data_IF_435993657807
#
_entry.id   IF_435993657807
#
_cell.length_a   1.000
_cell.length_b   1.000
_cell.length_c   1.000
_cell.angle_alpha   90.00
_cell.angle_beta   90.00
_cell.angle_gamma   90.00
#
_symmetry.space_group_name_H-M   'P 1'
#
loop_
_entity.id
_entity.type
_entity.pdbx_description
1 polymer ?
#
# COMPACT_ATOMS: atom_id res chain seq x y z
N UNK A 1 -13.04 5.19 12.93
CA UNK A 1 -12.43 5.16 11.97
C UNK A 1 -13.03 4.44 11.27
N UNK A 2 -13.26 5.44 9.83
CA UNK A 2 -13.54 5.40 8.69
C UNK A 2 -12.65 4.16 8.02
N UNK A 3 -13.44 3.00 6.95
CA UNK A 3 -12.78 2.66 6.05
C UNK A 3 -11.75 2.51 5.52
N UNK A 4 -11.91 3.71 5.13
CA UNK A 4 -10.73 4.82 3.82
C UNK A 4 -9.64 5.26 4.73
N UNK A 5 -10.42 6.12 5.80
CA UNK A 5 -9.39 6.41 6.88
C UNK A 5 -8.33 5.51 7.65
N UNK A 6 -8.63 3.94 8.15
CA UNK A 6 -7.83 2.82 8.32
C UNK A 6 -7.08 2.60 7.18
N UNK A 7 -7.43 2.22 5.72
CA UNK A 7 -6.54 2.30 4.90
C UNK A 7 -5.00 2.93 4.49
N UNK A 8 -5.41 4.81 4.51
CA UNK A 8 -4.26 5.69 4.56
C UNK A 8 -3.74 5.42 5.66
N UNK A 9 -4.36 5.49 6.81
CA UNK A 9 -3.36 4.94 8.33
C UNK A 9 -2.56 3.51 8.71
N UNK A 10 -2.44 2.52 7.35
CA UNK A 10 -2.15 1.42 7.62
C UNK A 10 -2.79 0.54 8.64
N UNK A 11 -3.94 1.20 8.96
CA UNK A 11 -4.84 0.42 10.09
C UNK A 11 -4.12 0.57 11.12
N UNK A 12 -3.40 1.81 11.76
CA UNK A 12 -2.58 2.16 12.91
C UNK A 12 -3.54 3.22 13.52
N UNK A 13 -3.66 3.54 14.99
CA UNK A 13 -4.31 4.57 15.60
C UNK A 13 -3.09 5.69 15.29
N UNK A 14 -3.18 6.54 15.36
CA UNK A 14 -2.13 7.92 15.41
C UNK A 14 -2.19 8.38 16.64
N UNK A 15 -2.46 8.21 17.61
CA UNK A 15 -2.69 8.63 19.04
C UNK A 15 -2.26 7.48 20.17
N UNK A 16 -2.43 6.28 19.63
CA UNK A 16 -2.06 5.15 20.43
C UNK A 16 -0.41 4.57 20.10
N UNK A 17 0.19 4.24 20.68
CA UNK A 17 1.61 3.68 20.92
C UNK A 17 1.71 2.44 21.82
N UNK A 18 2.28 1.25 21.12
CA UNK A 18 2.17 -0.35 21.96
C UNK A 18 4.03 0.02 22.39
N UNK A 19 3.72 -0.41 23.65
CA UNK A 19 5.76 -0.87 23.78
C UNK A 19 6.39 -2.19 23.30
N UNK A 20 7.55 -1.71 23.06
CA UNK A 20 8.23 -2.41 22.39
C UNK A 20 9.00 -3.61 23.14
N UNK A 21 8.60 -3.39 24.48
CA UNK A 21 9.07 -4.79 25.32
C UNK A 21 8.12 -5.54 25.46
N UNK A 22 6.93 -5.33 25.91
CA UNK A 22 5.66 -6.01 26.03
C UNK A 22 4.08 -6.14 24.89
N UNK A 23 4.65 -4.94 24.34
CA UNK A 23 3.39 -4.92 23.41
C UNK A 23 1.91 -4.26 23.97
N UNK A 24 1.88 -3.53 25.16
CA UNK A 24 1.05 -2.85 26.11
C UNK A 24 0.95 -1.68 25.92
N UNK A 25 -0.06 -1.19 25.71
CA UNK A 25 -0.43 0.40 25.39
C UNK A 25 0.34 1.49 26.38
N UNK A 26 1.00 2.58 25.33
CA UNK A 26 1.97 3.50 26.16
C UNK A 26 0.85 4.69 26.66
N UNK A 27 0.96 5.06 27.32
CA UNK A 27 0.68 6.22 28.62
C UNK A 27 1.85 7.33 28.39
N UNK A 28 1.23 8.34 27.72
CA UNK A 28 1.89 10.12 27.89
C UNK A 28 2.17 10.06 29.11
N UNK A 29 2.95 10.79 29.76
CA UNK A 29 3.66 11.56 30.91
C UNK A 29 3.84 12.93 30.85
N UNK A 30 3.49 14.00 31.56
CA UNK A 30 4.55 14.86 31.29
C UNK A 30 5.27 15.57 32.21
N UNK A 31 5.92 16.10 31.86
CA UNK A 31 7.64 16.60 33.00
C UNK A 31 7.69 18.12 32.87
N UNK A 32 7.77 18.96 33.90
CA UNK A 32 8.16 20.14 33.55
C UNK A 32 9.66 20.42 33.48
N UNK A 33 9.86 20.81 32.48
CA UNK A 33 11.44 20.95 32.36
C UNK A 33 11.65 22.90 32.61
N UNK A 34 12.33 23.01 33.35
CA UNK A 34 12.68 24.85 33.38
C UNK A 34 13.66 25.00 31.89
N UNK A 35 13.48 25.66 31.26
CA UNK A 35 14.56 25.81 29.74
C UNK A 35 14.75 27.19 30.48
N UNK A 36 15.96 28.03 30.13
CA UNK A 36 16.48 28.95 29.79
C UNK A 36 16.14 29.60 28.63
N UNK A 37 15.25 30.99 28.82
CA UNK A 37 14.97 31.83 27.66
C UNK A 37 16.47 31.82 26.82
N UNK A 38 16.44 32.27 25.33
CA UNK A 38 17.84 32.46 24.83
C UNK A 38 17.54 33.92 24.62
N UNK A 39 16.79 34.58 25.00
CA UNK A 39 17.11 35.89 25.15
C UNK A 39 17.26 36.42 26.44
N UNK A 40 17.35 36.15 27.35
CA UNK A 40 17.15 36.65 29.12
C UNK A 40 17.87 35.43 29.91
N UNK A 41 19.47 35.10 30.01
CA UNK A 41 19.54 34.24 30.82
C UNK A 41 19.20 34.02 32.23
N UNK A 42 18.48 34.90 32.64
CA UNK A 42 17.68 35.20 33.88
C UNK A 42 16.77 34.73 34.14
N UNK A 43 16.24 34.50 32.93
CA UNK A 43 14.47 33.92 33.41
C UNK A 43 14.45 32.62 32.75
N UNK A 44 13.83 31.51 33.90
CA UNK A 44 13.74 30.40 32.95
C UNK A 44 12.32 30.24 33.39
N UNK A 45 12.14 29.19 32.19
CA UNK A 45 10.44 29.62 31.60
C UNK A 45 10.22 27.79 32.08
N UNK A 46 9.10 27.50 32.65
CA UNK A 46 8.76 25.95 32.80
C UNK A 46 8.25 25.86 31.10
N UNK A 47 8.68 24.76 30.65
CA UNK A 47 8.11 23.93 29.30
C UNK A 47 7.71 22.87 29.78
N UNK A 48 6.64 22.69 29.56
CA UNK A 48 5.78 20.90 29.45
C UNK A 48 6.45 20.07 28.40
N UNK A 49 7.30 19.22 29.19
CA UNK A 49 7.83 18.07 28.05
C UNK A 49 7.06 17.03 28.20
N UNK A 50 6.80 16.25 27.15
CA UNK A 50 5.71 14.83 27.07
C UNK A 50 7.08 13.55 26.86
N UNK A 51 6.54 12.42 27.60
CA UNK A 51 7.51 11.60 27.04
C UNK A 51 6.23 10.20 27.10
N UNK A 52 6.57 9.10 26.63
CA UNK A 52 5.79 7.59 26.58
C UNK A 52 6.43 6.67 27.32
N UNK A 53 5.20 6.13 28.43
CA UNK A 53 6.05 4.90 29.60
C UNK A 53 4.53 4.15 29.35
N UNK A 54 5.25 2.77 29.35
CA UNK A 54 4.60 1.46 30.00
C UNK A 54 4.45 1.34 31.49
N UNK A 55 2.76 1.50 31.85
CA UNK A 55 2.61 1.01 33.32
C UNK A 55 2.97 -0.54 33.55
N UNK A 56 3.30 -1.50 32.62
CA UNK A 56 3.61 -2.68 33.13
C UNK A 56 5.01 -3.21 32.96
N UNK A 57 5.70 -2.93 32.04
CA UNK A 57 7.16 -3.22 32.41
C UNK A 57 8.34 -1.66 32.72
N UNK A 58 7.39 -0.83 32.91
CA UNK A 58 8.17 0.50 33.13
C UNK A 58 8.93 1.12 31.83
N UNK A 59 9.30 0.37 30.70
CA UNK A 59 9.62 0.66 29.49
C UNK A 59 9.40 2.85 29.60
N UNK A 60 10.21 2.99 29.27
CA UNK A 60 9.97 4.38 28.75
C UNK A 60 10.81 5.11 27.25
N UNK A 61 9.80 6.09 26.90
CA UNK A 61 10.56 6.55 25.60
C UNK A 61 12.14 7.09 25.87
N UNK A 62 12.52 7.30 26.85
CA UNK A 62 13.95 8.12 27.59
C UNK A 62 15.02 7.01 27.63
N UNK A 63 14.54 5.57 27.61
CA UNK A 63 15.64 4.58 27.91
C UNK A 63 16.02 4.61 26.49
N UNK A 64 15.01 4.62 25.37
CA UNK A 64 15.40 4.60 23.85
C UNK A 64 16.17 5.77 23.51
N UNK A 65 16.38 6.58 24.16
CA UNK A 65 16.80 8.01 23.35
C UNK A 65 15.97 8.66 22.47
N UNK A 66 14.77 8.88 22.67
CA UNK A 66 13.78 9.35 22.33
C UNK A 66 13.73 10.49 23.07
N UNK A 67 14.11 11.90 22.46
CA UNK A 67 13.65 13.17 23.10
C UNK A 67 12.21 13.60 23.58
N UNK A 68 11.90 14.31 24.78
CA UNK A 68 11.01 14.88 25.36
C UNK A 68 10.24 15.60 24.08
N UNK A 69 8.90 15.34 23.97
CA UNK A 69 8.45 16.20 22.97
C UNK A 69 7.30 17.23 23.40
N UNK A 70 7.21 18.55 22.74
CA UNK A 70 7.10 19.49 23.45
C UNK A 70 5.01 20.01 23.62
N UNK A 71 4.87 18.87 22.79
CA UNK A 71 3.69 18.64 22.33
C UNK A 71 3.07 17.49 23.13
N UNK A 72 1.69 17.53 23.56
CA UNK A 72 0.98 16.34 24.01
C UNK A 72 0.61 15.26 23.71
N UNK A 73 0.04 15.44 21.86
CA UNK A 73 -0.16 14.61 20.83
C UNK A 73 0.51 15.36 19.21
N UNK A 74 0.70 14.28 18.50
CA UNK A 74 1.36 14.99 17.15
C UNK A 74 2.28 14.57 16.99
N UNK A 75 3.50 15.00 17.84
CA UNK A 75 5.24 15.10 17.87
C UNK A 75 5.86 13.53 17.80
N UNK A 76 4.73 12.84 17.89
CA UNK A 76 5.76 11.27 17.79
C UNK A 76 6.02 10.97 16.42
N UNK A 77 7.11 11.15 15.77
CA UNK A 77 6.83 11.09 14.16
C UNK A 77 7.60 9.46 14.42
N UNK A 78 6.84 8.63 13.29
CA UNK A 78 7.43 7.31 13.73
C UNK A 78 8.08 7.29 11.79
N UNK A 79 9.66 6.21 11.93
CA UNK A 79 10.70 6.43 11.45
C UNK A 79 10.19 6.18 9.94
N UNK A 80 10.33 7.11 8.41
CA UNK A 80 10.30 5.98 7.75
C UNK A 80 11.52 5.19 6.73
N UNK A 81 10.46 4.39 6.74
CA UNK A 81 11.59 3.03 5.79
C UNK A 81 12.88 3.27 5.25
N UNK A 82 13.92 3.23 5.62
CA UNK A 82 14.93 3.79 4.59
C UNK A 82 14.38 2.89 2.91
N UNK A 83 14.09 1.87 2.70
CA UNK A 83 14.34 1.56 1.18
C UNK A 83 12.56 1.88 0.80
N UNK A 84 11.71 2.69 1.07
CA UNK A 84 10.60 3.22 0.66
C UNK A 84 10.97 3.50 -0.84
N UNK A 85 12.07 4.22 -1.55
CA UNK A 85 12.31 4.45 -2.71
C UNK A 85 12.58 3.39 -3.77
N UNK A 86 13.10 2.56 -3.19
CA UNK A 86 13.55 1.17 -3.96
C UNK A 86 11.86 0.42 -3.99
N UNK A 87 11.07 0.36 -3.23
CA UNK A 87 10.11 -0.92 -3.05
C UNK A 87 9.29 0.17 -4.25
N UNK A 88 9.33 1.37 -4.23
CA UNK A 88 8.32 2.49 -5.21
C UNK A 88 8.79 1.94 -6.43
N UNK A 89 9.99 1.97 -7.18
CA UNK A 89 10.32 2.02 -8.53
C UNK A 89 10.43 0.75 -8.81
N UNK A 90 10.41 -0.70 -7.97
CA UNK A 90 10.09 -2.14 -8.31
C UNK A 90 8.60 -2.06 -8.84
N UNK A 91 7.95 -1.26 -8.02
CA UNK A 91 6.54 -1.43 -8.15
C UNK A 91 5.78 -1.08 -8.96
N UNK A 92 6.44 0.36 -9.80
CA UNK A 92 6.32 0.97 -10.83
C UNK A 92 6.88 0.40 -12.33
N UNK A 93 7.91 -0.33 -11.93
CA UNK A 93 8.46 -1.45 -12.66
C UNK A 93 7.93 -2.47 -13.39
N UNK A 94 7.43 -3.42 -12.22
CA UNK A 94 6.39 -4.52 -12.57
C UNK A 94 4.94 -4.08 -12.70
N UNK A 95 4.47 -2.95 -12.65
CA UNK A 95 3.21 -2.16 -13.06
C UNK A 95 3.30 -1.99 -14.74
N UNK A 96 4.44 -1.19 -15.39
CA UNK A 96 4.56 -1.24 -16.31
C UNK A 96 4.44 -2.84 -17.18
N UNK A 97 5.78 -3.52 -16.17
CA UNK A 97 5.71 -4.90 -17.04
C UNK A 97 4.60 -5.67 -17.40
N UNK A 98 3.10 -5.63 -16.45
CA UNK A 98 2.28 -6.18 -16.08
C UNK A 98 1.03 -5.24 -17.33
N UNK A 99 1.28 -4.13 -17.50
CA UNK A 99 0.38 -3.30 -18.21
C UNK A 99 0.81 -4.00 -19.79
N UNK A 100 2.07 -4.10 -20.22
CA UNK A 100 2.78 -4.54 -21.91
C UNK A 100 2.56 -6.01 -21.79
N UNK A 101 2.58 -7.18 -20.71
CA UNK A 101 1.97 -8.13 -20.38
C UNK A 101 0.39 -8.66 -21.25
N UNK A 102 -0.62 -7.91 -20.41
CA UNK A 102 -1.77 -7.71 -20.55
C UNK A 102 -1.98 -7.19 -22.12
N UNK A 103 -1.08 -6.29 -23.05
CA UNK A 103 -1.24 -5.70 -23.81
C UNK A 103 -1.07 -6.58 -24.94
N UNK A 104 -0.04 -7.27 -24.92
CA UNK A 104 0.42 -8.17 -25.85
C UNK A 104 -0.62 -9.60 -25.45
N UNK A 105 -0.92 -10.07 -24.35
CA UNK A 105 -2.24 -11.21 -23.86
C UNK A 105 -3.42 -10.78 -25.60
N UNK A 106 -3.75 -9.47 -24.77
CA UNK A 106 -4.79 -9.18 -25.67
C UNK A 106 -5.28 -9.06 -27.02
N UNK A 107 -3.60 -8.68 -27.60
CA UNK A 107 -3.32 -8.84 -28.95
C UNK A 107 -3.13 -9.85 -29.58
N UNK A 108 -2.56 -10.64 -29.02
CA UNK A 108 -2.59 -12.57 -29.36
C UNK A 108 -3.86 -12.67 -29.28
N UNK A 109 -4.99 -12.45 -28.64
CA UNK A 109 -6.31 -13.02 -28.48
C UNK A 109 -7.01 -12.65 -29.94
N UNK A 110 -6.99 -11.22 -29.97
CA UNK A 110 -7.50 -10.06 -31.16
C UNK A 110 -6.99 -10.82 -32.43
N UNK A 111 -5.03 -11.23 -32.61
CA UNK A 111 -4.71 -11.73 -33.57
C UNK A 111 -5.07 -13.14 -34.50
N UNK A 112 -5.41 -14.19 -33.34
CA UNK A 112 -6.07 -15.43 -33.41
C UNK A 112 -7.59 -15.01 -33.70
N UNK A 113 -8.13 -14.15 -33.50
CA UNK A 113 -9.75 -14.39 -33.86
C UNK A 113 -9.87 -13.91 -35.07
N UNK A 114 -8.92 -12.91 -35.51
CA UNK A 114 -9.15 -12.30 -36.82
C UNK A 114 -8.53 -13.36 -37.53
N UNK A 115 -7.12 -14.17 -37.74
CA UNK A 115 -6.48 -15.27 -38.60
C UNK A 115 -7.69 -16.12 -38.65
N UNK A 116 -9.25 -16.18 -37.41
CA UNK A 116 -9.87 -17.53 -38.09
C UNK A 116 -10.90 -16.67 -38.76
N UNK A 117 -11.29 -15.71 -38.44
CA UNK A 117 -12.00 -15.06 -39.36
C UNK A 117 -11.82 -14.99 -41.01
N UNK A 118 -10.27 -14.68 -41.11
CA UNK A 118 -10.22 -14.63 -42.33
C UNK A 118 -9.81 -15.94 -42.72
N UNK A 119 -9.47 -17.08 -42.24
CA UNK A 119 -10.07 -18.01 -42.57
C UNK A 119 -11.34 -18.86 -43.12
N UNK A 120 -11.97 -18.42 -42.70
CA UNK A 120 -13.26 -18.79 -42.42
C UNK A 120 -14.33 -18.11 -43.88
N UNK A 121 -13.99 -16.92 -44.23
CA UNK A 121 -14.24 -16.11 -45.04
C UNK A 121 -13.48 -16.62 -46.27
N UNK A 122 -12.47 -16.93 -46.49
CA UNK A 122 -11.43 -18.01 -47.54
C UNK A 122 -11.83 -19.35 -47.99
N UNK A 123 -12.31 -19.80 -46.95
CA UNK A 123 -12.38 -21.22 -47.33
C UNK A 123 -14.03 -21.58 -46.78
N UNK A 124 -15.24 -20.79 -47.37
CA UNK A 124 -16.55 -21.18 -46.78
C UNK A 124 -17.20 -22.30 -46.84
N UNK A 125 -16.53 -23.32 -47.31
CA UNK A 125 -16.64 -24.92 -47.11
C UNK A 125 -16.10 -25.63 -45.75
N UNK A 126 -15.71 -24.94 -45.23
CA UNK A 126 -14.89 -25.36 -43.62
C UNK A 126 -15.62 -24.55 -42.93
N UNK A 127 -16.75 -23.81 -42.64
CA UNK A 127 -17.45 -23.12 -41.88
C UNK A 127 -18.64 -24.83 -41.60
N UNK A 128 -18.69 -25.01 -40.14
CA UNK A 128 -19.57 -26.17 -39.77
C UNK A 128 -20.75 -26.09 -40.29
N UNK A 129 -21.58 -24.99 -40.56
CA UNK A 129 -23.29 -24.45 -41.38
C UNK A 129 -22.74 -24.85 -42.56
N UNK A 130 -21.94 -24.48 -43.41
CA UNK A 130 -21.98 -24.79 -45.29
C UNK A 130 -21.27 -26.44 -44.93
N UNK A 131 -20.55 -27.18 -44.43
CA UNK A 131 -20.02 -28.26 -44.51
C UNK A 131 -21.17 -29.35 -44.15
N UNK A 132 -22.33 -28.95 -43.16
CA UNK A 132 -23.23 -29.93 -42.81
C UNK A 132 -24.31 -29.69 -44.01
N UNK A 133 -24.70 -28.53 -44.55
CA UNK A 133 -25.41 -28.39 -45.99
C UNK A 133 -25.20 -29.02 -46.96
N UNK A 134 -23.85 -28.97 -47.44
CA UNK A 134 -23.09 -29.68 -48.87
C UNK A 134 -22.71 -30.68 -48.06
N UNK A 135 -22.56 -31.84 -46.80
CA UNK A 135 -22.98 -33.36 -46.43
C UNK A 135 -24.23 -33.83 -46.95
N UNK A 136 -25.35 -32.96 -46.16
CA UNK A 136 -26.71 -33.28 -46.66
C UNK A 136 -27.21 -33.51 -48.04
N UNK A 137 -26.30 -32.84 -49.19
CA UNK A 137 -26.61 -32.12 -50.34
C UNK A 137 -26.31 -34.04 -51.26
N UNK A 138 -24.81 -35.11 -50.72
CA UNK A 138 -24.83 -36.03 -51.08
C UNK A 138 -25.42 -37.32 -51.16
N UNK A 139 -27.06 -37.15 -50.42
CA UNK A 139 -27.58 -38.15 -50.17
C UNK A 139 -29.49 -37.94 -51.05
N UNK A 140 -29.21 -38.16 -52.47
CA UNK A 140 -29.81 -39.09 -53.40
C UNK A 140 -30.11 -38.83 -54.48
N UNK A 141 -29.51 -40.24 -55.04
CA UNK A 141 -29.99 -40.23 -56.50
C UNK A 141 -31.14 -41.16 -56.79
N UNK A 142 -32.40 -40.70 -57.77
CA UNK A 142 -33.11 -41.62 -57.98
C UNK A 142 -33.18 -42.06 -59.54
#
# INVERSE_FOLDING_TARGET
MASAEAKMRKHRCGNCFDCPSCGHTLSTRATAVMLAKPDDPGKTVAQKAYYLTCGFCRWSTRDSNIPDQRQSAGGWQESTNPHTKRISELIDSYHHLAVREKADREWSKFVRKRNYMILLERYPVLNPRLRRYCSSSWTTPK
#
